data_IF_130319794409
#
_entry.id   IF_130319794409
#
_cell.length_a   1.000
_cell.length_b   1.000
_cell.length_c   1.000
_cell.angle_alpha   90.00
_cell.angle_beta   90.00
_cell.angle_gamma   90.00
#
_symmetry.space_group_name_H-M   'P 1'
#
loop_
_entity.id
_entity.type
_entity.pdbx_description
1 polymer ?
#
# COMPACT_ATOMS: atom_id res chain seq x y z
N UNK A 1 -9.22 -14.19 2.55
CA UNK A 1 -10.14 -14.47 3.86
C UNK A 1 -11.22 -13.60 3.60
N UNK A 2 -10.69 -12.14 3.20
CA UNK A 2 -11.41 -10.67 3.29
C UNK A 2 -12.51 -11.31 1.98
N UNK A 3 -11.87 -11.38 0.95
CA UNK A 3 -12.83 -11.55 0.08
C UNK A 3 -14.25 -12.59 -0.11
N UNK A 4 -14.24 -13.46 0.17
CA UNK A 4 -14.90 -14.61 0.95
C UNK A 4 -15.91 -14.31 2.08
N UNK A 5 -15.77 -13.35 2.63
CA UNK A 5 -16.36 -12.57 3.96
C UNK A 5 -17.24 -11.71 3.59
N UNK A 6 -16.68 -11.07 2.16
CA UNK A 6 -17.35 -9.84 1.58
C UNK A 6 -18.60 -10.04 0.24
N UNK A 7 -17.93 -11.87 -0.05
CA UNK A 7 -19.01 -12.16 -1.19
C UNK A 7 -18.46 -11.96 -2.27
N UNK A 8 -16.92 -11.36 -2.45
CA UNK A 8 -16.74 -10.98 -3.50
C UNK A 8 -15.78 -11.95 -4.24
N UNK A 9 -15.72 -11.73 -5.59
CA UNK A 9 -14.43 -12.28 -6.37
C UNK A 9 -13.27 -11.75 -6.25
N UNK A 10 -11.66 -12.45 -6.40
CA UNK A 10 -10.67 -11.21 -5.69
C UNK A 10 -9.84 -11.79 -6.58
N UNK A 11 -9.11 -11.07 -7.88
CA UNK A 11 -8.05 -11.14 -8.75
C UNK A 11 -6.76 -10.31 -7.73
N UNK A 12 -6.05 -11.19 -7.27
CA UNK A 12 -5.11 -10.64 -6.62
C UNK A 12 -3.32 -10.62 -7.89
N UNK A 13 -3.26 -9.38 -8.11
CA UNK A 13 -2.38 -8.81 -8.87
C UNK A 13 -0.82 -8.74 -8.25
N UNK A 14 -0.73 -8.77 -6.92
CA UNK A 14 0.08 -8.60 -6.51
C UNK A 14 1.71 -9.33 -6.75
N UNK A 15 2.80 -8.58 -6.47
CA UNK A 15 3.72 -9.26 -6.71
C UNK A 15 5.12 -9.00 -5.45
N UNK A 16 5.26 -10.24 -4.88
CA UNK A 16 6.84 -9.32 -3.93
C UNK A 16 7.48 -8.18 -3.80
N UNK A 17 7.43 -7.87 -2.46
CA UNK A 17 8.28 -6.18 -3.05
C UNK A 17 8.47 -5.58 -4.74
N UNK A 18 7.16 -5.54 -5.37
CA UNK A 18 7.27 -5.09 -6.62
C UNK A 18 6.07 -3.94 -6.67
N UNK A 19 5.45 -3.48 -5.16
CA UNK A 19 4.77 -2.37 -5.65
C UNK A 19 4.95 -1.04 -6.07
N UNK A 20 5.36 -0.67 -7.06
CA UNK A 20 6.11 0.83 -7.16
C UNK A 20 5.31 1.17 -7.95
N UNK A 21 4.64 1.37 -8.50
CA UNK A 21 3.54 2.29 -9.51
C UNK A 21 3.88 2.37 -10.65
N UNK A 22 4.43 0.90 -11.02
CA UNK A 22 4.76 0.95 -12.60
C UNK A 22 3.33 0.77 -13.52
N UNK A 23 3.79 1.45 -14.68
CA UNK A 23 2.29 1.94 -15.49
C UNK A 23 2.23 0.86 -16.42
N UNK A 24 2.74 -0.15 -16.46
CA UNK A 24 2.27 -1.61 -17.19
C UNK A 24 1.24 -1.94 -15.84
N UNK A 25 1.63 -1.87 -14.77
CA UNK A 25 0.38 -2.51 -14.03
C UNK A 25 -0.55 -1.86 -13.92
N UNK A 26 -0.47 -0.54 -14.16
CA UNK A 26 -1.93 0.42 -14.12
C UNK A 26 -3.00 0.57 -15.45
N UNK A 27 -1.76 -0.18 -16.79
CA UNK A 27 -2.27 -0.42 -17.96
C UNK A 27 -3.62 -1.78 -17.79
N UNK A 28 -2.41 -2.65 -16.75
CA UNK A 28 -3.25 -3.91 -16.75
C UNK A 28 -4.91 -3.90 -15.83
N UNK A 29 -4.62 -2.51 -14.87
CA UNK A 29 -5.59 -2.67 -13.60
C UNK A 29 -6.39 -1.85 -14.84
N UNK A 30 -6.49 -1.11 -15.65
CA UNK A 30 -7.20 -0.30 -16.43
C UNK A 30 -8.07 -1.02 -17.35
N UNK A 31 -7.42 -2.16 -18.20
CA UNK A 31 -7.89 -3.06 -18.72
C UNK A 31 -8.67 -4.15 -18.46
N UNK A 32 -8.63 -4.57 -16.88
CA UNK A 32 -9.78 -5.58 -16.64
C UNK A 32 -10.48 -4.99 -15.77
N UNK A 33 -12.04 -5.77 -15.88
CA UNK A 33 -13.23 -5.30 -14.99
C UNK A 33 -13.09 -5.60 -13.72
N UNK A 34 -13.31 -4.01 -12.86
CA UNK A 34 -13.25 -4.39 -10.99
C UNK A 34 -14.35 -3.28 -10.95
N UNK A 35 -15.17 -3.48 -9.96
CA UNK A 35 -16.37 -3.04 -9.49
C UNK A 35 -15.47 -2.21 -7.91
N UNK A 36 -14.49 -2.80 -7.63
CA UNK A 36 -13.39 -2.58 -6.49
C UNK A 36 -11.98 -2.60 -6.65
N UNK A 37 -11.34 -1.36 -6.25
CA UNK A 37 -9.56 -1.43 -6.74
C UNK A 37 -9.24 -1.88 -4.89
N UNK A 38 -8.62 -2.14 -4.59
CA UNK A 38 -7.38 -1.96 -3.31
C UNK A 38 -5.56 -1.82 -3.98
N UNK A 39 -5.22 -0.94 -3.38
CA UNK A 39 -3.83 -0.32 -3.68
C UNK A 39 -3.20 -0.70 -2.67
N UNK A 40 -1.65 -1.33 -2.90
CA UNK A 40 -0.86 -0.65 -1.66
C UNK A 40 0.48 -0.93 -2.08
N UNK A 41 0.98 0.09 -1.50
CA UNK A 41 2.70 0.50 -1.92
C UNK A 41 4.09 0.44 -1.28
N UNK A 42 5.16 -0.18 -1.61
CA UNK A 42 5.97 -0.62 -0.71
C UNK A 42 6.84 0.00 -0.63
N UNK A 43 7.95 0.16 0.61
CA UNK A 43 9.50 0.90 0.46
C UNK A 43 10.65 0.05 -0.34
N UNK A 44 10.93 0.26 -1.54
CA UNK A 44 12.00 -0.27 -2.10
C UNK A 44 13.14 0.75 -1.89
N UNK A 45 12.93 2.27 -1.24
CA UNK A 45 13.66 3.21 -2.36
C UNK A 45 14.37 3.34 -3.46
N UNK A 46 13.02 3.17 -4.31
CA UNK A 46 12.82 3.39 -6.00
C UNK A 46 12.65 4.92 -5.98
N UNK A 47 12.18 5.60 -5.25
CA UNK A 47 12.18 6.86 -6.03
C UNK A 47 12.68 7.61 -4.91
N UNK A 48 12.40 9.17 -5.41
CA UNK A 48 12.38 10.46 -4.36
C UNK A 48 11.22 10.88 -4.11
N UNK A 49 10.59 11.69 -2.85
CA UNK A 49 9.53 12.32 -3.17
C UNK A 49 8.92 12.63 -4.34
N UNK A 50 9.48 13.56 -4.82
CA UNK A 50 9.29 14.43 -6.47
C UNK A 50 8.79 13.17 -7.02
N UNK A 51 8.95 12.15 -7.16
CA UNK A 51 8.92 11.04 -8.43
C UNK A 51 8.02 10.23 -8.30
N UNK A 52 7.81 10.09 -6.71
CA UNK A 52 6.64 9.44 -6.26
C UNK A 52 5.16 10.08 -6.18
N UNK A 53 5.19 11.60 -5.88
CA UNK A 53 4.18 12.05 -6.24
C UNK A 53 3.46 12.03 -7.76
N UNK A 54 4.34 12.52 -8.31
CA UNK A 54 4.26 12.46 -9.65
C UNK A 54 3.38 10.85 -10.64
N UNK A 55 4.44 9.80 -10.12
CA UNK A 55 3.73 8.31 -10.47
C UNK A 55 2.22 8.21 -9.50
N UNK A 56 2.75 8.79 -8.05
CA UNK A 56 0.90 8.41 -7.55
C UNK A 56 0.18 8.94 -8.86
N UNK A 57 -0.48 9.89 -9.20
CA UNK A 57 -1.04 10.43 -9.86
C UNK A 57 -1.49 9.98 -11.26
N UNK A 58 -0.12 10.18 -11.63
CA UNK A 58 -0.34 9.56 -13.36
C UNK A 58 -0.27 7.69 -13.30
N UNK A 59 -0.46 6.72 -12.16
CA UNK A 59 -1.18 5.51 -11.58
C UNK A 59 -2.19 5.51 -11.71
N UNK A 60 -3.16 6.93 -11.03
CA UNK A 60 -4.50 6.48 -10.31
C UNK A 60 -5.53 7.11 -11.88
N UNK A 61 -4.55 8.32 -12.41
CA UNK A 61 -5.22 8.98 -13.61
C UNK A 61 -5.32 7.50 -15.38
N UNK A 62 -4.11 6.98 -14.90
CA UNK A 62 -4.51 5.57 -16.26
C UNK A 62 -5.41 4.47 -15.99
N UNK A 63 -5.60 4.24 -14.35
CA UNK A 63 -6.83 3.47 -14.31
C UNK A 63 -8.14 4.44 -14.21
N UNK A 64 -8.27 5.47 -14.06
CA UNK A 64 -9.48 6.14 -14.12
C UNK A 64 -9.80 6.18 -15.61
N UNK A 65 -9.07 6.36 -16.57
CA UNK A 65 -9.22 6.38 -18.08
C UNK A 65 -10.38 5.13 -18.28
N UNK A 66 -10.64 4.02 -17.54
CA UNK A 66 -11.33 2.90 -17.95
C UNK A 66 -12.25 2.93 -16.62
N UNK A 67 -11.60 3.22 -15.26
CA UNK A 67 -12.29 3.61 -14.47
C UNK A 67 -12.82 4.18 -13.25
N UNK A 68 -13.73 5.42 -14.14
CA UNK A 68 -13.86 7.04 -13.99
C UNK A 68 -15.00 7.02 -12.56
N UNK A 69 -15.73 5.71 -11.90
CA UNK A 69 -16.32 6.03 -10.60
C UNK A 69 -16.32 4.62 -9.67
N UNK A 70 -15.14 3.91 -10.21
CA UNK A 70 -15.17 2.84 -9.60
C UNK A 70 -14.37 3.14 -8.32
N UNK A 71 -14.45 2.53 -7.55
CA UNK A 71 -13.99 3.12 -5.65
C UNK A 71 -12.66 2.03 -5.69
N UNK A 72 -11.71 2.78 -5.39
CA UNK A 72 -9.85 2.56 -5.16
C UNK A 72 -9.54 3.32 -4.18
N UNK A 73 -9.63 2.18 -3.43
CA UNK A 73 -8.80 2.60 -1.71
C UNK A 73 -7.42 2.09 -1.99
N UNK A 74 -6.40 3.21 -1.22
CA UNK A 74 -4.84 2.83 -0.73
C UNK A 74 -5.21 2.30 0.77
N UNK A 75 -4.38 1.60 0.29
CA UNK A 75 -3.62 0.76 1.41
C UNK A 75 -2.44 1.58 2.30
N UNK A 76 -1.94 1.83 2.98
CA UNK A 76 -0.39 2.33 3.33
C UNK A 76 -0.03 1.27 3.75
N UNK A 77 1.69 1.23 4.09
CA UNK A 77 2.18 0.62 4.53
C UNK A 77 1.77 0.16 5.65
N UNK A 78 2.08 -1.78 6.20
CA UNK A 78 1.85 -1.83 7.61
C UNK A 78 3.31 -1.98 8.39
N UNK A 79 3.47 -1.83 9.10
CA UNK A 79 4.55 -1.72 10.03
C UNK A 79 5.55 -2.53 9.72
N UNK A 80 7.01 -2.08 9.37
CA UNK A 80 8.00 -2.94 9.58
C UNK A 80 9.01 -2.29 10.30
N UNK A 81 9.43 -2.23 10.92
CA UNK A 81 9.81 -1.71 12.45
C UNK A 81 11.60 -1.38 12.00
N UNK A 82 12.38 -1.93 10.70
CA UNK A 82 13.57 -1.68 10.51
C UNK A 82 13.31 -0.53 9.58
N UNK A 83 12.19 -0.41 8.92
CA UNK A 83 11.82 0.49 7.75
C UNK A 83 11.32 1.74 8.27
N UNK A 84 10.79 1.86 9.61
CA UNK A 84 9.77 2.76 9.85
C UNK A 84 10.73 4.37 9.17
N UNK A 85 11.50 4.80 9.92
CA UNK A 85 12.54 5.69 9.38
C UNK A 85 14.16 5.76 8.70
N UNK A 86 13.72 4.42 8.37
CA UNK A 86 15.13 4.00 7.09
C UNK A 86 14.48 4.03 6.04
N UNK A 87 14.85 4.50 4.68
CA UNK A 87 14.34 4.22 3.34
C UNK A 87 14.78 2.97 2.94
N UNK A 88 14.20 1.95 2.17
CA UNK A 88 14.31 0.86 1.47
C UNK A 88 15.80 0.46 0.96
N UNK A 89 16.52 -0.43 0.14
CA UNK A 89 15.43 -1.60 0.09
C UNK A 89 15.66 -2.67 1.35
N UNK A 90 14.62 -3.15 1.25
CA UNK A 90 14.27 -4.64 2.48
C UNK A 90 15.19 -6.01 2.48
N UNK A 91 16.64 -5.47 2.37
CA UNK A 91 17.02 -6.97 1.68
C UNK A 91 17.34 -8.24 2.98
N UNK A 92 16.75 -9.38 2.55
CA UNK A 92 17.31 -10.79 3.85
C UNK A 92 17.99 -10.97 3.98
N UNK A 93 18.88 -10.70 5.55
CA UNK A 93 20.05 -10.98 6.09
C UNK A 93 20.67 -12.87 6.06
N UNK A 94 21.47 -12.97 6.38
CA UNK A 94 21.63 -14.46 6.67
C UNK A 94 21.38 -14.82 7.80
N UNK A 95 20.66 -14.16 8.76
CA UNK A 95 19.48 -14.40 10.14
C UNK A 95 18.32 -14.74 9.94
N UNK A 96 17.66 -14.58 7.85
CA UNK A 96 16.80 -14.71 7.75
C UNK A 96 15.63 -13.84 8.03
N UNK A 97 16.31 -12.36 8.66
CA UNK A 97 15.25 -11.68 9.13
C UNK A 97 15.55 -10.64 7.57
N UNK A 98 14.50 -9.69 7.82
CA UNK A 98 14.25 -8.57 6.91
C UNK A 98 15.58 -7.49 7.26
N UNK A 99 16.38 -6.75 6.91
CA UNK A 99 16.97 -5.07 7.43
C UNK A 99 16.85 -4.04 6.20
N UNK A 100 17.28 -3.50 6.62
CA UNK A 100 17.58 -1.56 5.57
C UNK A 100 19.45 -1.76 5.16
N UNK A 101 19.37 -1.14 4.09
CA UNK A 101 20.79 -0.73 3.91
C UNK A 101 21.37 0.75 4.33
N UNK A 102 22.16 0.59 5.61
CA UNK A 102 22.73 1.86 6.00
C UNK A 102 22.82 2.92 4.38
N UNK A 103 22.59 4.16 4.29
CA UNK A 103 23.00 4.85 3.08
C UNK A 103 23.73 6.20 3.39
N UNK A 104 25.05 6.70 3.06
CA UNK A 104 25.53 7.80 3.28
C UNK A 104 24.28 8.99 3.32
N UNK A 105 24.71 9.50 4.31
CA UNK A 105 23.69 10.62 4.32
C UNK A 105 23.34 11.20 3.09
N UNK A 106 24.26 11.60 1.92
CA UNK A 106 24.11 12.40 0.69
C UNK A 106 22.76 12.05 -0.35
N UNK A 107 23.08 10.58 0.06
CA UNK A 107 21.92 9.46 -0.54
C UNK A 107 20.81 9.36 0.40
N UNK A 108 20.16 9.64 1.25
CA UNK A 108 19.11 9.72 2.16
C UNK A 108 18.59 11.02 2.04
N UNK A 109 19.05 11.80 1.67
CA UNK A 109 18.05 13.30 1.29
C UNK A 109 16.80 12.78 0.60
N UNK A 110 15.83 13.39 0.74
CA UNK A 110 14.29 12.84 -0.05
C UNK A 110 14.13 11.18 -0.16
N UNK A 111 14.96 10.70 0.26
CA UNK A 111 14.37 9.18 0.20
C UNK A 111 13.55 8.97 1.23
N UNK A 112 12.73 7.66 0.66
CA UNK A 112 11.20 7.81 1.49
C UNK A 112 11.53 6.35 2.85
N UNK A 113 11.27 6.92 3.64
CA UNK A 113 10.65 5.67 4.76
C UNK A 113 9.42 5.58 4.76
N UNK A 114 8.94 4.36 5.38
CA UNK A 114 7.61 4.15 5.58
C UNK A 114 6.75 5.13 6.07
N UNK A 115 7.15 5.71 7.16
CA UNK A 115 6.53 7.05 7.34
C UNK A 115 6.39 8.15 6.79
N UNK A 116 7.08 8.59 5.54
CA UNK A 116 7.27 9.20 4.51
C UNK A 116 6.31 8.35 3.73
N UNK A 117 6.19 7.56 3.13
CA UNK A 117 4.88 7.00 2.45
C UNK A 117 3.52 7.44 2.86
N UNK A 118 3.81 6.86 4.11
CA UNK A 118 2.18 7.24 4.59
C UNK A 118 1.62 8.50 4.54
N UNK A 119 2.69 9.27 5.05
CA UNK A 119 2.13 10.77 5.45
C UNK A 119 1.86 11.21 3.44
N UNK A 120 2.73 11.21 3.04
CA UNK A 120 2.63 11.41 1.69
C UNK A 120 1.39 10.76 0.72
N UNK A 121 0.67 9.02 1.06
CA UNK A 121 -0.45 8.74 0.73
C UNK A 121 -1.30 9.89 0.85
N UNK A 122 -1.43 9.55 2.40
CA UNK A 122 -2.60 10.43 2.69
C UNK A 122 -3.01 12.01 2.67
N UNK A 123 -1.82 12.67 2.39
CA UNK A 123 -1.44 14.11 1.56
C UNK A 123 -2.31 13.69 0.15
N UNK A 124 -1.77 13.04 -0.64
CA UNK A 124 -2.15 13.06 -2.01
C UNK A 124 -3.52 12.34 -2.15
N UNK A 125 -4.42 11.96 -1.47
CA UNK A 125 -5.77 10.94 -1.29
C UNK A 125 -6.18 12.48 -1.36
N UNK A 126 -5.87 13.04 -0.02
CA UNK A 126 -6.72 14.03 0.36
C UNK A 126 -6.77 15.20 -0.52
N UNK A 127 -5.67 15.53 -1.64
CA UNK A 127 -5.54 16.44 -2.56
C UNK A 127 -6.29 16.20 -4.15
N UNK A 128 -6.59 14.69 -4.27
CA UNK A 128 -7.46 14.41 -5.17
C UNK A 128 -8.88 14.49 -4.88
N UNK A 129 -9.20 13.97 -3.49
CA UNK A 129 -10.24 14.41 -3.08
C UNK A 129 -10.58 15.44 -3.46
N UNK A 130 -9.99 16.66 -3.35
CA UNK A 130 -10.71 17.81 -2.97
C UNK A 130 -10.51 18.75 -5.16
N UNK A 131 -9.76 17.86 -5.74
CA UNK A 131 -10.05 17.58 -7.22
C UNK A 131 -11.31 16.99 -7.38
N UNK A 132 -11.50 16.04 -6.84
CA UNK A 132 -12.89 15.81 -7.67
C UNK A 132 -13.27 14.31 -7.56
N UNK A 133 -11.70 13.64 -7.10
CA UNK A 133 -11.95 12.27 -7.78
C UNK A 133 -12.62 11.73 -5.86
N UNK A 134 -13.93 11.85 -6.07
CA UNK A 134 -15.25 11.51 -4.94
C UNK A 134 -15.07 9.66 -4.91
N UNK A 135 -14.22 9.23 -5.02
CA UNK A 135 -14.56 7.17 -4.73
C UNK A 135 -12.67 6.86 -5.17
N UNK A 136 -12.37 7.61 -3.82
CA UNK A 136 -11.05 7.23 -3.82
C UNK A 136 -10.58 7.49 -2.42
N UNK A 137 -10.73 6.63 -1.54
CA UNK A 137 -9.97 6.19 -0.54
C UNK A 137 -9.02 5.94 0.21
N UNK A 138 -8.41 6.31 1.96
CA UNK A 138 -7.51 5.75 2.14
C UNK A 138 -7.72 5.05 3.56
N UNK A 139 -7.02 3.92 3.67
CA UNK A 139 -6.93 3.17 4.50
C UNK A 139 -5.60 2.72 5.47
N UNK A 140 -5.87 3.53 6.52
CA UNK A 140 -4.08 3.51 7.40
C UNK A 140 -3.51 1.91 7.52
N UNK A 141 -2.87 1.30 7.11
CA UNK A 141 -2.48 0.22 7.27
C UNK A 141 -1.82 -0.04 8.44
N UNK A 142 -1.30 0.48 9.56
CA UNK A 142 -1.31 0.64 10.43
C UNK A 142 -2.50 0.13 11.47
N UNK A 143 -3.60 0.10 10.88
CA UNK A 143 -4.98 -0.06 11.72
C UNK A 143 -5.19 -1.49 11.66
N UNK A 144 -4.47 -2.17 10.12
CA UNK A 144 -4.90 -3.23 10.05
C UNK A 144 -3.34 -4.21 10.73
N UNK A 145 -2.65 -3.83 10.82
CA UNK A 145 -1.18 -4.50 11.00
C UNK A 145 -0.08 -3.47 11.77
N UNK A 146 -0.52 -3.25 12.89
CA UNK A 146 0.42 -1.96 14.03
C UNK A 146 1.56 -2.19 14.49
N UNK A 147 2.25 -1.90 15.26
CA UNK A 147 3.11 -2.10 16.45
C UNK A 147 3.03 -2.99 17.10
N UNK A 148 2.18 -3.36 17.80
CA UNK A 148 1.12 -3.88 18.61
C UNK A 148 1.44 -5.57 18.00
N UNK A 149 1.34 -5.86 16.90
CA UNK A 149 0.99 -6.50 15.98
C UNK A 149 2.87 -7.52 15.87
N UNK A 150 3.29 -6.80 15.72
CA UNK A 150 4.88 -7.02 15.45
C UNK A 150 5.33 -8.51 15.48
N UNK A 151 4.87 -8.88 17.03
CA UNK A 151 5.51 -10.68 17.26
C UNK A 151 4.80 -11.30 16.05
N UNK A 152 3.98 -11.23 15.51
CA UNK A 152 3.48 -11.94 14.43
C UNK A 152 3.90 -12.05 13.36
N UNK A 153 5.01 -11.15 13.19
CA UNK A 153 6.17 -11.55 12.20
C UNK A 153 7.19 -12.17 11.75
N UNK A 154 7.16 -12.94 10.64
CA UNK A 154 8.27 -13.92 10.59
C UNK A 154 9.75 -13.79 10.03
N UNK A 155 9.86 -12.55 9.70
CA UNK A 155 11.12 -12.64 9.09
C UNK A 155 11.41 -11.02 9.92
N UNK A 156 10.57 -9.89 10.30
CA UNK A 156 10.56 -8.54 10.63
C UNK A 156 9.79 -7.57 9.68
N UNK A 157 9.38 -8.46 8.58
CA UNK A 157 8.77 -7.99 7.65
C UNK A 157 7.03 -8.66 7.25
N UNK A 158 7.14 -9.59 7.06
CA UNK A 158 5.94 -10.82 6.57
C UNK A 158 5.12 -11.18 7.75
N UNK A 159 3.64 -11.11 7.71
CA UNK A 159 2.86 -11.64 9.28
C UNK A 159 2.89 -13.03 8.67
N UNK A 160 2.84 -14.14 9.84
CA UNK A 160 2.17 -15.17 10.04
C UNK A 160 0.78 -15.44 9.28
N UNK A 161 0.70 -16.84 9.53
CA UNK A 161 -1.07 -16.83 9.55
C UNK A 161 -2.12 -15.98 10.62
N UNK A 162 -1.58 -16.17 12.00
CA UNK A 162 -2.21 -15.48 12.99
C UNK A 162 -2.04 -13.71 12.45
N UNK A 163 -1.28 -13.61 11.90
CA UNK A 163 -1.28 -11.51 11.62
C UNK A 163 -2.36 -11.50 10.52
N UNK A 164 -2.27 -12.45 9.52
CA UNK A 164 -2.88 -12.39 8.16
C UNK A 164 -4.43 -12.88 8.86
N UNK A 165 -4.77 -13.73 9.83
CA UNK A 165 -5.90 -13.85 9.64
C UNK A 165 -6.99 -12.37 10.78
N UNK A 166 -5.82 -11.86 11.52
CA UNK A 166 -6.57 -10.45 12.75
C UNK A 166 -6.31 -9.24 11.22
N UNK A 167 -5.29 -9.09 10.10
CA UNK A 167 -5.83 -8.21 9.30
C UNK A 167 -6.89 -8.26 8.54
N UNK A 168 -7.42 -9.85 8.23
CA UNK A 168 -8.48 -10.23 7.44
C UNK A 168 -9.69 -10.10 8.07
N UNK A 169 -9.66 -9.65 9.45
CA UNK A 169 -10.83 -9.67 10.11
C UNK A 169 -11.05 -8.37 10.52
N UNK A 170 -9.89 -7.49 10.21
CA UNK A 170 -9.80 -5.41 10.91
C UNK A 170 -10.30 -5.04 9.37
N UNK A 171 -9.52 -5.43 8.16
CA UNK A 171 -10.31 -4.79 6.86
C UNK A 171 -11.64 -5.12 6.32
N UNK A 172 -12.35 -6.02 6.58
CA UNK A 172 -13.65 -6.55 5.86
C UNK A 172 -14.46 -4.66 6.90
N UNK A 173 -14.76 -4.65 7.68
CA UNK A 173 -14.93 -3.53 8.54
C UNK A 173 -14.95 -2.09 7.66
N UNK A 174 -13.50 -2.07 7.39
CA UNK A 174 -13.27 -0.50 6.82
C UNK A 174 -13.23 -0.28 5.76
N UNK A 175 -13.77 -1.71 4.89
CA UNK A 175 -13.45 -1.30 3.64
C UNK A 175 -14.95 -1.41 2.67
N UNK A 176 -16.01 -2.51 3.87
CA UNK A 176 -17.20 -2.60 3.00
C UNK A 176 -18.10 -2.52 4.04
N UNK A 177 -18.03 -2.54 5.27
CA UNK A 177 -19.17 -1.78 6.14
C UNK A 177 -19.58 -0.27 6.16
N UNK A 178 -20.96 0.28 6.27
CA UNK A 178 -21.93 0.97 6.02
C UNK A 178 -21.10 2.45 5.89
N UNK A 179 -19.64 2.51 6.07
CA UNK A 179 -19.33 3.95 5.58
C UNK A 179 -18.08 3.41 5.01
N UNK A 180 -17.82 2.21 4.69
CA UNK A 180 -16.55 1.30 3.68
C UNK A 180 -16.46 2.00 1.93
N UNK A 181 -15.21 2.44 1.60
CA UNK A 181 -15.36 2.65 0.10
C UNK A 181 -15.91 1.93 -0.78
N UNK A 182 -15.48 0.21 -0.51
CA UNK A 182 -15.60 -0.73 -1.34
C UNK A 182 -17.00 -1.17 -1.45
N UNK A 183 -18.03 -0.46 -1.15
CA UNK A 183 -19.51 -0.97 -1.45
C UNK A 183 -19.81 -1.55 -2.98
#
# INVERSE_FOLDING_TARGET
MVARAASRSLLNLAVAGQSHLDQFTARTIRDLPATAISLNIVNADSMRERVFVSAFHGFLDMIRDSHPTTPIVIVTPIICPVAEDHPGPTPVGRDHRIHVVERPAALASEALSLNQIRELLHQQVVAREKEGDANLDIIDGLTLFGADDVADLTDGLHPNAVGYRRMAERFPPLAFGDEGPLQ
#
